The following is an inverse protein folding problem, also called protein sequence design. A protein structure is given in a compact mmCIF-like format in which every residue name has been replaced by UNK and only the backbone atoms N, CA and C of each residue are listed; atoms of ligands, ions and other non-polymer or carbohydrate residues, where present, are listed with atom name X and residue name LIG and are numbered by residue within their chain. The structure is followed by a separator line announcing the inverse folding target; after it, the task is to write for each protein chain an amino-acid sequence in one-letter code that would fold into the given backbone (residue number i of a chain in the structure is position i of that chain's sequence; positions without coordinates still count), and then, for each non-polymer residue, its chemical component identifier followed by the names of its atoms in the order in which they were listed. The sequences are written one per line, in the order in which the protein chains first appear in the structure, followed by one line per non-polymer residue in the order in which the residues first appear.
data_IF_582659154655
#
_entry.id   IF_582659154655
#
_cell.length_a   1.000
_cell.length_b   1.000
_cell.length_c   1.000
_cell.angle_alpha   90.00
_cell.angle_beta   90.00
_cell.angle_gamma   90.00
#
_symmetry.space_group_name_H-M   'P 1'
#
loop_
_entity.id
_entity.type
_entity.pdbx_description
1 polymer ?
#
# COMPACT_ATOMS: atom_id res chain seq x y z
N UNK A 1 15.54 14.64 -1.64
CA UNK A 1 14.53 14.09 -1.27
C UNK A 1 14.37 13.57 0.06
N UNK A 2 13.66 13.85 1.15
CA UNK A 2 13.40 13.44 2.18
C UNK A 2 12.93 12.13 1.84
N UNK A 3 13.41 10.85 2.46
CA UNK A 3 12.92 9.46 2.82
C UNK A 3 11.31 9.44 2.61
N UNK A 4 10.53 10.08 3.41
CA UNK A 4 9.32 9.93 3.50
C UNK A 4 8.38 10.14 2.18
N UNK A 5 8.70 11.11 1.05
CA UNK A 5 8.33 11.78 -0.29
C UNK A 5 7.29 10.25 -0.64
N UNK A 6 8.30 9.50 -0.71
CA UNK A 6 8.10 8.32 -1.62
C UNK A 6 7.01 7.34 -1.14
N UNK A 7 6.82 7.24 0.53
CA UNK A 7 5.95 6.80 1.23
C UNK A 7 4.08 7.65 0.84
N UNK A 8 4.38 8.61 0.77
CA UNK A 8 3.23 9.80 0.66
C UNK A 8 3.10 9.43 -0.51
N UNK A 9 3.38 9.02 -1.90
CA UNK A 9 3.03 9.20 -3.10
C UNK A 9 2.43 7.28 -3.62
N UNK A 10 3.13 7.06 -2.46
CA UNK A 10 2.50 5.23 -2.48
C UNK A 10 0.99 4.91 -1.75
N UNK A 11 1.09 5.53 -0.73
CA UNK A 11 -0.38 5.91 0.05
C UNK A 11 -1.32 6.60 -1.07
N UNK A 12 -1.05 7.49 -0.82
CA UNK A 12 -1.96 8.33 -2.44
C UNK A 12 -2.34 7.31 -3.16
N UNK A 13 -1.39 6.68 -4.56
CA UNK A 13 -1.96 5.92 -4.88
C UNK A 13 -3.15 4.36 -4.43
N UNK A 14 -2.64 4.11 -3.08
CA UNK A 14 -3.49 2.97 -2.38
C UNK A 14 -4.85 3.61 -1.76
N UNK A 15 -5.08 5.21 -2.12
CA UNK A 15 -6.25 6.09 -1.46
C UNK A 15 -6.04 6.25 -0.32
N UNK A 16 -5.00 5.25 0.18
CA UNK A 16 -4.87 6.00 2.04
C UNK A 16 -4.44 7.40 2.83
N UNK A 17 -5.33 8.45 1.95
CA UNK A 17 -5.12 10.00 2.18
C UNK A 17 -4.65 10.08 3.58
N UNK A 18 -5.92 9.76 4.27
CA UNK A 18 -5.28 10.09 5.96
C UNK A 18 -4.00 9.33 6.51
N UNK A 19 -3.55 7.79 6.02
CA UNK A 19 -2.13 7.87 6.12
C UNK A 19 -1.33 8.91 5.52
N UNK A 20 -1.46 9.13 4.45
CA UNK A 20 -0.56 9.70 3.47
C UNK A 20 -0.07 11.04 4.62
N UNK A 21 -1.11 11.36 5.19
CA UNK A 21 -0.67 12.83 5.72
C UNK A 21 -0.20 12.80 7.09
N UNK A 22 -0.66 11.66 7.57
CA UNK A 22 0.14 11.56 9.07
C UNK A 22 1.24 11.16 8.92
N UNK A 23 1.69 10.52 8.13
CA UNK A 23 3.47 10.40 7.11
C UNK A 23 4.11 11.47 6.67
N UNK A 24 3.46 12.53 6.47
CA UNK A 24 3.95 13.62 5.74
C UNK A 24 4.07 14.39 7.52
N UNK A 25 3.04 14.88 8.34
CA UNK A 25 3.57 15.24 9.57
C UNK A 25 4.19 14.67 10.80
N UNK A 26 4.78 13.42 10.69
CA UNK A 26 5.50 12.89 11.35
C UNK A 26 6.28 12.90 10.69
N UNK A 27 6.85 12.74 9.35
CA UNK A 27 8.22 12.75 8.65
C UNK A 27 8.80 14.85 8.92
N UNK A 28 8.07 15.88 9.32
CA UNK A 28 8.22 16.86 9.47
C UNK A 28 8.76 16.80 11.06
N UNK A 29 8.36 15.90 11.89
CA UNK A 29 9.11 16.18 13.01
C UNK A 29 10.50 15.29 13.05
N UNK A 30 10.71 14.90 12.59
CA UNK A 30 12.20 13.95 12.15
C UNK A 30 12.46 13.14 13.23
N UNK A 31 11.47 12.67 14.47
CA UNK A 31 11.78 11.88 15.21
C UNK A 31 12.75 10.76 14.96
N UNK A 32 13.60 10.36 15.89
CA UNK A 32 14.20 8.75 15.64
C UNK A 32 13.17 7.81 15.70
N UNK A 33 12.53 8.10 16.49
CA UNK A 33 11.27 6.86 16.65
C UNK A 33 10.93 6.20 14.78
N UNK A 34 10.75 7.09 14.57
CA UNK A 34 9.72 7.51 12.94
C UNK A 34 10.81 7.00 11.73
N UNK A 35 11.91 7.11 12.13
CA UNK A 35 13.16 7.26 11.38
C UNK A 35 13.38 5.42 11.40
N UNK A 36 13.16 4.99 12.43
CA UNK A 36 13.61 3.59 12.87
C UNK A 36 12.50 2.34 12.69
N UNK A 37 10.91 2.98 12.43
CA UNK A 37 9.67 2.41 11.86
C UNK A 37 9.86 2.44 10.64
N UNK A 38 10.27 3.22 9.40
CA UNK A 38 10.71 3.52 8.20
C UNK A 38 10.71 2.06 7.83
N UNK A 39 11.50 1.12 7.98
CA UNK A 39 11.59 -0.32 7.10
C UNK A 39 10.72 -1.10 7.36
N UNK A 40 9.97 -0.96 8.81
CA UNK A 40 8.21 -1.99 8.90
C UNK A 40 7.13 -1.26 8.49
N UNK A 41 7.05 -0.23 7.87
CA UNK A 41 6.26 0.30 7.24
C UNK A 41 6.27 0.33 5.65
N UNK A 42 7.86 -0.07 5.57
CA UNK A 42 7.99 -0.11 3.82
C UNK A 42 7.65 -2.22 3.45
N UNK A 43 7.83 -2.59 4.39
CA UNK A 43 7.19 -4.23 4.66
C UNK A 43 5.73 -3.92 4.27
N UNK A 44 4.82 -3.23 5.21
CA UNK A 44 3.67 -3.52 5.28
C UNK A 44 2.81 -2.45 4.05
N UNK A 45 3.90 -1.53 3.90
CA UNK A 45 3.30 -0.93 1.95
C UNK A 45 3.47 -1.83 1.13
N UNK A 46 4.06 -3.18 0.66
CA UNK A 46 4.31 -3.98 -0.08
C UNK A 46 3.44 -5.26 0.15
N UNK A 47 3.16 -5.58 1.38
CA UNK A 47 2.16 -6.71 2.02
C UNK A 47 0.72 -6.29 1.05
N UNK A 48 0.44 -4.74 1.55
CA UNK A 48 -1.31 -4.60 1.40
C UNK A 48 -0.80 -4.33 0.24
N UNK A 49 -0.35 -3.90 -1.21
CA UNK A 49 -0.55 -4.12 -2.21
C UNK A 49 -0.29 -5.32 -2.92
N UNK A 50 0.13 -6.24 -2.43
CA UNK A 50 0.21 -7.17 -2.81
C UNK A 50 -1.07 -8.41 -2.45
N UNK A 51 -1.85 -7.80 -1.75
CA UNK A 51 -3.12 -8.62 -0.90
C UNK A 51 -4.25 -7.98 -1.75
N UNK A 52 -3.97 -6.83 -2.08
CA UNK A 52 -5.01 -6.04 -2.90
C UNK A 52 -4.95 -6.55 -4.63
N UNK A 53 -3.64 -6.95 -5.00
CA UNK A 53 -3.87 -7.45 -6.28
C UNK A 53 -4.10 -8.76 -5.89
N UNK A 54 -4.19 -9.99 -5.48
CA UNK A 54 -4.78 -11.22 -5.08
C UNK A 54 -6.08 -10.69 -4.89
N UNK A 55 -6.64 -9.91 -4.10
CA UNK A 55 -7.87 -9.27 -4.18
C UNK A 55 -8.84 -8.89 -5.35
N UNK A 56 -7.89 -8.32 -6.51
CA UNK A 56 -8.25 -7.75 -7.35
C UNK A 56 -8.72 -9.15 -8.31
N UNK A 57 -7.60 -9.99 -9.08
CA UNK A 57 -7.49 -11.02 -9.51
C UNK A 57 -8.92 -11.89 -9.00
N UNK A 58 -9.11 -12.19 -7.43
CA UNK A 58 -9.99 -13.25 -7.02
C UNK A 58 -11.39 -12.74 -8.02
N UNK A 59 -11.65 -11.06 -7.46
CA UNK A 59 -12.52 -10.53 -8.20
C UNK A 59 -13.24 -10.51 -9.42
N UNK A 60 -11.82 -10.42 -10.30
CA UNK A 60 -12.10 -10.38 -11.75
C UNK A 60 -12.13 -12.20 -12.03
N UNK A 61 -11.99 -13.05 -12.01
CA UNK A 61 -12.17 -14.62 -12.03
C UNK A 61 -13.51 -14.73 -11.43
N UNK A 62 -13.86 -13.83 -10.47
CA UNK A 62 -15.40 -14.92 -9.56
C UNK A 62 -16.32 -13.89 -10.80
N UNK A 63 -16.02 -12.76 -10.83
CA UNK A 63 -16.99 -12.10 -12.11
C UNK A 63 -17.35 -12.09 -13.19
N UNK A 64 -15.82 -12.74 -13.78
CA UNK A 64 -15.92 -13.51 -15.45
C UNK A 64 -16.88 -14.60 -15.81
N UNK A 65 -17.17 -15.70 -14.85
CA UNK A 65 -17.75 -16.71 -15.00
C UNK A 65 -17.39 -17.54 -15.83
N UNK A 66 -16.47 -17.61 -16.23
CA UNK A 66 -16.05 -18.24 -16.84
C UNK A 66 -16.47 -19.60 -17.20
N UNK A 67 -17.03 -20.20 -18.57
CA UNK A 67 -17.92 -21.19 -18.70
C UNK A 67 -16.51 -22.64 -18.29
N UNK A 68 -17.34 -23.94 -17.65
CA UNK A 68 -16.32 -25.12 -17.65
C UNK A 68 -16.52 -25.30 -18.60
N UNK A 69 -15.39 -25.51 -19.45
CA UNK A 69 -14.82 -26.10 -20.71
C UNK A 69 -15.70 -27.88 -20.25
N UNK A 70 -16.13 -27.92 -20.65
CA UNK A 70 -16.58 -29.62 -20.68
C UNK A 70 -16.30 -29.80 -21.91
N UNK A 71 -15.59 -31.08 -21.88
CA UNK A 71 -15.41 -31.88 -23.05
C UNK A 71 -16.41 -33.01 -23.29
#
# INVERSE_FOLDING_TARGET
MMQHEGHVRILKSLKLFGMAHAIEELGNQNSPAFNQALPMLDSLIKAEVAEREVRSVNYQLRVAKFPVYRD
#
